data_IF_175088565910
#
_entry.id   IF_175088565910
#
_cell.length_a   1.000
_cell.length_b   1.000
_cell.length_c   1.000
_cell.angle_alpha   90.00
_cell.angle_beta   90.00
_cell.angle_gamma   90.00
#
_symmetry.space_group_name_H-M   'P 1'
#
loop_
_entity.id
_entity.type
_entity.pdbx_description
1 polymer ?
#
# COMPACT_ATOMS: atom_id res chain seq x y z
N UNK A 1 5.57 -2.26 11.55
CA UNK A 1 4.10 -1.45 10.66
C UNK A 1 4.28 -2.32 9.58
N UNK A 2 5.29 -2.84 9.02
CA UNK A 2 5.57 -3.36 7.24
C UNK A 2 5.28 -5.35 7.61
N UNK A 3 5.76 -5.76 9.08
CA UNK A 3 4.86 -6.98 9.46
C UNK A 3 3.51 -6.91 9.52
N UNK A 4 2.63 -6.10 9.90
CA UNK A 4 1.39 -6.50 9.82
C UNK A 4 1.11 -6.19 8.23
N UNK A 5 1.21 -5.68 7.65
CA UNK A 5 1.26 -5.89 6.05
C UNK A 5 1.36 -7.11 5.36
N UNK A 6 2.63 -7.15 5.77
CA UNK A 6 3.14 -8.93 5.25
C UNK A 6 1.96 -10.01 5.95
N UNK A 7 1.64 -9.60 7.06
CA UNK A 7 0.73 -10.93 7.35
C UNK A 7 -0.62 -10.77 6.74
N UNK A 8 -0.89 -9.24 6.70
CA UNK A 8 -2.24 -9.29 5.91
C UNK A 8 -2.30 -9.82 4.45
N UNK A 9 -0.90 -9.61 3.75
CA UNK A 9 -0.94 -10.22 2.44
C UNK A 9 -1.15 -12.00 2.57
N UNK A 10 -0.39 -12.51 3.39
CA UNK A 10 -0.29 -13.85 4.10
C UNK A 10 -1.31 -14.41 3.98
N UNK A 11 -1.77 -13.98 4.80
CA UNK A 11 -3.45 -14.49 5.25
C UNK A 11 -4.48 -14.44 3.81
N UNK A 12 -4.33 -13.22 3.20
CA UNK A 12 -5.09 -13.43 1.79
C UNK A 12 -4.92 -14.42 0.96
N UNK A 13 -3.32 -14.81 0.91
CA UNK A 13 -3.31 -15.89 -0.04
C UNK A 13 -3.27 -16.92 0.58
N UNK A 14 -3.09 -17.35 1.82
CA UNK A 14 -3.82 -18.79 2.83
C UNK A 14 -5.15 -18.93 2.21
N UNK A 15 -5.55 -17.51 2.39
CA UNK A 15 -7.95 -17.88 2.00
C UNK A 15 -7.63 -17.95 0.39
N UNK A 16 -7.05 -17.50 -0.06
CA UNK A 16 -7.24 -18.27 -1.67
C UNK A 16 -6.49 -19.46 -2.41
N UNK A 17 -5.80 -19.88 -1.37
CA UNK A 17 -5.55 -21.49 -1.22
C UNK A 17 -7.06 -22.14 -0.73
N UNK A 18 -7.93 -21.84 -0.30
CA UNK A 18 -8.70 -22.62 -0.01
C UNK A 18 -10.20 -23.38 -1.12
N UNK A 19 -9.51 -22.03 -2.18
CA UNK A 19 -10.81 -22.15 -3.19
C UNK A 19 -10.34 -23.44 -4.38
N UNK A 20 -11.84 -23.79 -4.93
CA UNK A 20 -11.82 -24.80 -6.09
C UNK A 20 -10.93 -25.03 -7.13
N UNK A 21 -10.62 -24.03 -7.49
CA UNK A 21 -10.05 -22.91 -8.81
C UNK A 21 -7.99 -22.83 -8.08
N UNK A 22 -7.61 -23.14 -6.49
CA UNK A 22 -6.81 -22.65 -5.82
C UNK A 22 -5.60 -22.28 -6.52
N UNK A 23 -5.13 -23.42 -7.89
CA UNK A 23 -3.93 -23.61 -8.16
C UNK A 23 -3.58 -22.30 -9.34
N UNK A 24 -4.23 -22.06 -9.99
CA UNK A 24 -4.85 -21.00 -10.94
C UNK A 24 -4.68 -19.48 -10.14
N UNK A 25 -5.92 -19.74 -9.44
CA UNK A 25 -6.22 -19.02 -8.70
C UNK A 25 -4.81 -18.01 -8.18
N UNK A 26 -4.29 -18.80 -6.75
CA UNK A 26 -3.01 -18.80 -6.36
C UNK A 26 -1.86 -18.17 -7.28
N UNK A 27 -1.51 -18.86 -8.59
CA UNK A 27 0.01 -18.80 -9.46
C UNK A 27 -0.72 -17.07 -9.97
N UNK A 28 -1.60 -16.85 -10.42
CA UNK A 28 -2.27 -15.65 -10.91
C UNK A 28 -2.00 -14.34 -9.75
N UNK A 29 -2.36 -14.99 -8.52
CA UNK A 29 -2.29 -13.89 -7.38
C UNK A 29 -0.88 -13.66 -7.31
N UNK A 30 -0.39 -14.74 -6.84
CA UNK A 30 1.48 -14.78 -7.01
C UNK A 30 1.95 -13.62 -7.72
N UNK A 31 1.97 -14.02 -8.84
CA UNK A 31 2.47 -13.11 -10.05
C UNK A 31 2.04 -11.80 -9.89
N UNK A 32 0.73 -11.52 -9.70
CA UNK A 32 0.24 -9.90 -9.41
C UNK A 32 0.71 -9.23 -8.33
N UNK A 33 0.81 -9.90 -6.57
CA UNK A 33 1.22 -9.71 -5.57
C UNK A 33 2.95 -9.95 -5.29
N UNK A 34 3.20 -10.70 -5.73
CA UNK A 34 4.51 -10.72 -5.55
C UNK A 34 5.57 -10.56 -6.19
N UNK A 35 5.41 -11.16 -7.62
CA UNK A 35 6.11 -10.59 -8.71
C UNK A 35 6.03 -9.05 -8.84
N UNK A 36 5.19 -8.76 -9.31
CA UNK A 36 4.67 -7.19 -9.87
C UNK A 36 4.43 -5.84 -9.19
N UNK A 37 3.80 -6.19 -7.93
CA UNK A 37 3.62 -4.72 -7.21
C UNK A 37 4.78 -5.44 -6.24
N UNK A 38 5.66 -6.24 -5.66
CA UNK A 38 6.67 -5.91 -5.35
C UNK A 38 7.86 -4.85 -5.53
N UNK A 39 7.66 -5.08 -6.95
CA UNK A 39 9.12 -4.21 -7.36
C UNK A 39 8.44 -3.08 -7.43
N UNK A 40 7.46 -2.58 -7.45
CA UNK A 40 6.75 -1.43 -6.55
C UNK A 40 7.62 -0.67 -5.45
N UNK A 41 6.96 -1.58 -5.03
CA UNK A 41 6.39 -1.54 -3.15
C UNK A 41 8.28 -0.88 -2.67
N UNK A 42 9.18 -2.02 -3.33
CA UNK A 42 10.94 -1.48 -3.56
C UNK A 42 10.93 -0.28 -3.54
N UNK A 43 10.57 0.43 -4.58
CA UNK A 43 10.36 2.22 -5.40
C UNK A 43 9.69 2.62 -3.90
N UNK A 44 8.93 2.47 -3.36
CA UNK A 44 7.88 3.00 -2.19
C UNK A 44 8.76 2.98 -1.20
N UNK A 45 8.98 1.87 -0.73
CA UNK A 45 9.93 1.54 0.46
C UNK A 45 11.14 2.55 0.72
N UNK A 46 11.87 3.14 -0.86
CA UNK A 46 12.90 4.01 -1.09
C UNK A 46 11.90 5.66 -0.30
N UNK A 47 10.83 5.86 -0.91
CA UNK A 47 10.46 7.13 -0.49
C UNK A 47 10.15 7.19 0.89
N UNK A 48 9.30 5.82 1.34
CA UNK A 48 9.09 5.61 3.40
C UNK A 48 9.55 6.25 4.12
N UNK A 49 11.26 5.91 3.42
CA UNK A 49 12.43 6.10 4.02
C UNK A 49 12.80 7.08 3.88
N UNK A 50 13.01 7.96 2.59
CA UNK A 50 13.44 9.40 2.48
C UNK A 50 12.68 10.46 3.20
N UNK A 51 11.68 10.15 2.83
CA UNK A 51 10.34 11.78 3.76
C UNK A 51 10.19 11.16 5.29
N UNK A 52 10.39 9.87 5.85
CA UNK A 52 10.37 9.71 7.29
C UNK A 52 11.45 10.77 7.81
N UNK A 53 12.23 10.97 7.12
CA UNK A 53 13.92 11.34 7.90
C UNK A 53 13.70 12.55 7.63
N UNK A 54 13.08 13.14 6.23
CA UNK A 54 13.17 14.75 5.80
C UNK A 54 12.14 14.95 6.96
N UNK A 55 10.92 14.62 7.04
CA UNK A 55 9.88 14.99 7.87
C UNK A 55 10.88 14.99 9.43
N UNK A 56 11.12 14.10 9.95
CA UNK A 56 11.86 14.26 11.10
C UNK A 56 12.85 15.07 11.32
N UNK A 57 13.54 15.37 10.16
CA UNK A 57 14.57 16.43 10.44
C UNK A 57 14.17 18.29 10.27
N UNK A 58 13.24 18.29 9.47
CA UNK A 58 12.57 19.38 9.56
C UNK A 58 11.72 19.80 10.74
N UNK A 59 11.01 19.06 11.09
CA UNK A 59 9.99 18.62 12.41
C UNK A 59 11.24 18.78 13.75
N UNK A 60 12.44 18.46 13.97
CA UNK A 60 13.03 18.73 14.37
C UNK A 60 13.85 19.56 14.37
N UNK A 61 14.35 20.79 13.89
CA UNK A 61 14.13 21.68 13.81
C UNK A 61 13.36 23.02 13.91
N UNK A 62 11.68 22.80 13.71
CA UNK A 62 11.04 23.24 14.30
C UNK A 62 10.07 24.00 12.55
N UNK A 63 10.68 23.71 11.87
CA UNK A 63 10.27 24.36 10.76
C UNK A 63 8.99 23.79 10.34
N UNK A 64 7.84 24.01 10.56
CA UNK A 64 6.25 23.24 9.99
C UNK A 64 6.24 23.86 8.74
N UNK A 65 6.54 24.74 7.88
CA UNK A 65 6.13 25.00 6.36
C UNK A 65 7.32 24.16 5.69
N UNK A 66 8.41 23.94 5.81
CA UNK A 66 9.36 22.97 5.37
C UNK A 66 8.94 21.41 5.53
N UNK A 67 8.21 20.96 6.43
CA UNK A 67 7.82 19.95 6.85
C UNK A 67 6.57 19.55 5.28
N UNK A 68 5.70 20.35 5.67
CA UNK A 68 4.81 20.31 4.67
C UNK A 68 4.92 20.83 3.51
N UNK A 69 6.21 21.25 2.96
CA UNK A 69 6.41 21.41 1.98
C UNK A 69 6.85 19.63 1.36
N UNK A 70 8.01 19.46 2.28
CA UNK A 70 8.54 17.48 2.03
C UNK A 70 7.56 16.61 1.58
N UNK A 71 6.21 17.04 2.48
CA UNK A 71 5.35 15.75 2.71
C UNK A 71 4.74 16.14 0.85
N UNK A 72 4.33 17.71 0.70
CA UNK A 72 3.76 17.49 -0.67
C UNK A 72 4.58 17.33 -2.05
N UNK A 73 6.32 17.54 -1.77
CA UNK A 73 6.57 17.13 -2.86
C UNK A 73 6.97 15.69 -2.86
N UNK A 74 7.08 14.99 -1.75
CA UNK A 74 7.12 13.93 -2.19
C UNK A 74 6.60 12.58 -1.95
N UNK A 75 5.03 13.27 -1.98
CA UNK A 75 3.60 12.50 -2.65
C UNK A 75 3.77 12.94 -4.08
N UNK A 76 3.93 13.96 -4.53
CA UNK A 76 4.10 14.37 -5.88
C UNK A 76 4.85 13.97 -6.85
N UNK A 77 6.24 13.42 -6.27
CA UNK A 77 7.17 12.86 -6.96
C UNK A 77 7.19 10.87 -7.36
N UNK A 78 6.30 10.45 -6.06
CA UNK A 78 5.66 9.54 -5.68
C UNK A 78 5.03 9.03 -6.73
N UNK A 79 3.66 9.85 -6.66
CA UNK A 79 2.89 9.99 -7.32
C UNK A 79 2.91 9.76 -9.02
N UNK A 80 4.24 11.10 -9.47
CA UNK A 80 4.09 10.66 -10.80
C UNK A 80 5.11 9.14 -11.66
N UNK A 81 5.86 8.99 -10.26
CA UNK A 81 6.82 7.82 -10.58
C UNK A 81 6.08 6.57 -10.84
N UNK A 82 4.89 6.40 -9.90
CA UNK A 82 3.67 5.34 -9.61
C UNK A 82 3.29 5.80 -11.33
N UNK A 83 2.72 6.82 -11.91
CA UNK A 83 1.82 6.68 -12.97
C UNK A 83 2.80 6.32 -14.41
N UNK A 84 3.97 6.91 -14.14
CA UNK A 84 4.97 6.00 -15.14
C UNK A 84 4.94 4.52 -15.43
N UNK A 85 4.92 4.38 -13.53
CA UNK A 85 5.54 2.55 -13.48
C UNK A 85 3.95 1.64 -14.08
N UNK A 86 2.85 2.06 -13.88
CA UNK A 86 1.34 1.97 -14.29
C UNK A 86 1.68 2.10 -16.02
N UNK A 87 1.86 2.95 -16.33
CA UNK A 87 2.11 3.30 -17.98
C UNK A 87 2.75 2.09 -18.64
N UNK A 88 3.82 1.89 -17.78
CA UNK A 88 5.26 0.80 -18.48
C UNK A 88 4.58 -0.28 -18.09
N UNK A 89 4.03 -0.66 -17.62
CA UNK A 89 2.95 -1.72 -17.37
C UNK A 89 1.90 -2.28 -17.72
N UNK A 90 1.07 -1.02 -18.36
CA UNK A 90 0.12 -1.05 -19.11
C UNK A 90 0.26 -1.77 -20.34
N UNK A 91 1.26 -0.81 -21.07
CA UNK A 91 1.95 -1.03 -22.60
C UNK A 91 2.43 -2.40 -22.16
N UNK A 92 3.34 -2.79 -21.97
CA UNK A 92 3.94 -4.13 -21.80
C UNK A 92 3.24 -5.47 -21.09
N UNK A 93 1.74 -4.77 -20.49
CA UNK A 93 0.95 -5.92 -19.80
C UNK A 93 1.39 -7.52 -19.81
N UNK A 94 1.30 -7.93 -21.58
CA UNK A 94 1.27 -9.04 -22.06
C UNK A 94 3.05 -10.00 -21.82
N UNK A 95 3.25 -9.02 -22.39
CA UNK A 95 4.92 -9.58 -22.29
C UNK A 95 5.60 -9.94 -20.33
N UNK A 96 4.80 -8.69 -20.36
CA UNK A 96 6.03 -8.86 -18.23
C UNK A 96 4.66 -10.35 -17.93
N UNK A 97 3.80 -10.47 -18.35
CA UNK A 97 2.87 -11.50 -17.94
C UNK A 97 3.71 -13.04 -18.25
N UNK A 98 3.82 -13.03 -19.82
CA UNK A 98 4.31 -14.29 -20.06
C UNK A 98 5.96 -14.23 -19.74
N UNK A 99 6.39 -13.17 -18.94
CA UNK A 99 7.74 -13.63 -18.36
C UNK A 99 7.49 -14.34 -16.92
N UNK A 100 6.60 -14.59 -16.37
CA UNK A 100 6.53 -15.27 -15.03
C UNK A 100 5.28 -16.53 -15.68
N UNK A 101 4.77 -17.13 -16.14
CA UNK A 101 4.00 -17.98 -16.50
C UNK A 101 4.13 -18.49 -18.25
N UNK A 102 3.94 -19.79 -18.44
CA UNK A 102 4.08 -20.23 -19.89
C UNK A 102 2.93 -21.19 -20.09
N UNK A 103 1.61 -20.76 -19.20
CA UNK A 103 0.17 -21.39 -19.24
C UNK A 103 -0.43 -19.97 -19.63
N UNK A 104 -0.98 -20.27 -20.56
CA UNK A 104 -2.15 -19.09 -21.18
C UNK A 104 -3.41 -19.24 -20.19
N UNK A 105 -3.79 -20.14 -19.74
CA UNK A 105 -4.99 -19.97 -18.67
C UNK A 105 -4.50 -19.22 -17.25
N UNK A 106 -3.08 -19.42 -16.91
CA UNK A 106 -3.03 -18.23 -15.74
C UNK A 106 -2.67 -17.26 -16.00
N UNK A 107 -1.92 -16.85 -18.02
CA UNK A 107 -1.75 -15.16 -18.11
C UNK A 107 -3.15 -14.36 -18.24
N UNK A 108 -4.18 -15.41 -18.86
CA UNK A 108 -5.72 -14.79 -18.77
C UNK A 108 -5.96 -14.15 -17.19
N UNK A 109 -5.53 -15.13 -16.68
CA UNK A 109 -6.40 -15.20 -15.38
C UNK A 109 -5.74 -13.69 -14.79
N UNK A 110 -4.26 -13.28 -15.38
CA UNK A 110 -3.74 -12.01 -14.54
C UNK A 110 -4.11 -10.78 -15.28
N UNK A 111 -4.53 -11.09 -16.70
CA UNK A 111 -4.88 -10.23 -17.44
C UNK A 111 -6.00 -9.59 -17.20
N UNK A 112 -6.90 -10.75 -16.49
CA UNK A 112 -8.35 -10.33 -15.82
C UNK A 112 -8.75 -9.74 -14.33
N UNK A 113 -7.34 -10.12 -13.65
CA UNK A 113 -6.97 -9.19 -12.37
C UNK A 113 -6.24 -7.86 -12.59
N UNK A 114 -5.63 -7.37 -14.02
CA UNK A 114 -4.78 -6.05 -14.20
C UNK A 114 -5.55 -4.70 -13.98
N UNK A 115 -6.74 -4.68 -13.68
CA UNK A 115 -7.51 -3.48 -13.51
C UNK A 115 -7.72 -3.17 -12.34
N UNK A 116 -7.15 -3.98 -10.95
CA UNK A 116 -7.46 -4.33 -9.44
C UNK A 116 -5.67 -4.29 -9.35
N UNK A 117 -5.15 -5.05 -10.51
CA UNK A 117 -3.38 -4.44 -9.99
C UNK A 117 -3.17 -2.95 -10.59
N UNK A 118 -3.59 -2.68 -11.57
CA UNK A 118 -3.52 -0.99 -11.55
C UNK A 118 -3.67 0.05 -10.41
N UNK A 119 -4.94 -0.04 -10.04
CA UNK A 119 -5.53 0.23 -8.75
C UNK A 119 -4.68 0.00 -7.82
N UNK A 120 -4.45 -0.90 -7.04
CA UNK A 120 -3.20 -1.17 -6.38
C UNK A 120 -1.72 -0.66 -6.26
N UNK A 121 -0.88 -0.86 -7.54
CA UNK A 121 -0.26 0.23 -7.79
C UNK A 121 -0.39 1.44 -7.69
N UNK A 122 -1.27 2.00 -7.88
CA UNK A 122 -1.40 3.68 -7.63
C UNK A 122 -1.88 3.91 -6.00
N UNK A 123 -2.52 3.04 -5.42
CA UNK A 123 -2.34 3.31 -3.82
C UNK A 123 -0.98 3.51 -3.40
N UNK A 124 -0.20 2.18 -3.77
CA UNK A 124 1.13 1.79 -2.88
C UNK A 124 2.50 2.84 -3.89
N UNK A 125 1.94 3.58 -4.38
CA UNK A 125 2.61 4.87 -4.98
C UNK A 125 2.40 6.08 -3.73
N UNK A 126 1.51 6.35 -3.46
CA UNK A 126 0.68 7.33 -2.54
C UNK A 126 0.96 6.46 -0.77
N UNK A 127 0.44 5.71 -0.39
CA UNK A 127 0.73 4.93 0.88
C UNK A 127 1.80 5.38 1.42
N UNK A 128 2.67 4.62 1.13
CA UNK A 128 4.15 4.47 1.46
C UNK A 128 4.88 5.99 2.06
N UNK A 129 4.49 7.20 0.92
CA UNK A 129 4.70 8.06 1.65
C UNK A 129 4.24 8.73 2.51
N UNK A 130 3.05 8.84 3.27
CA UNK A 130 2.11 8.78 4.07
C UNK A 130 2.85 8.67 5.11
N UNK A 131 3.14 7.07 5.43
CA UNK A 131 2.96 6.54 6.03
C UNK A 131 4.33 6.70 6.53
N UNK A 132 5.85 7.00 5.90
CA UNK A 132 6.56 7.60 5.84
C UNK A 132 6.53 9.28 6.99
N UNK A 133 6.36 10.05 5.91
CA UNK A 133 5.50 11.23 7.25
C UNK A 133 5.27 11.19 8.29
N UNK A 134 4.40 10.12 8.46
CA UNK A 134 3.57 9.38 9.65
C UNK A 134 4.43 9.20 10.71
N UNK A 135 5.41 8.18 10.17
CA UNK A 135 6.73 7.66 11.33
C UNK A 135 7.28 8.94 11.52
N UNK A 136 7.71 9.35 10.53
CA UNK A 136 9.03 10.99 10.97
C UNK A 136 8.33 12.09 11.61
N UNK A 137 7.27 11.85 11.53
CA UNK A 137 6.52 12.72 12.88
C UNK A 137 6.15 12.14 14.55
N UNK A 138 6.52 10.82 14.50
CA UNK A 138 6.22 10.02 15.80
C UNK A 138 5.05 9.65 15.47
N UNK A 139 4.20 9.75 15.06
CA UNK A 139 2.81 9.21 15.22
C UNK A 139 2.49 7.28 15.02
N UNK A 140 3.67 6.91 14.59
CA UNK A 140 3.74 5.25 14.62
C UNK A 140 2.46 4.50 15.33
N UNK A 141 2.29 4.74 16.28
CA UNK A 141 1.54 3.95 17.33
C UNK A 141 0.36 4.46 17.13
N UNK A 142 -0.67 5.38 16.34
CA UNK A 142 -1.80 5.89 16.00
C UNK A 142 -1.55 5.25 14.30
N UNK A 143 -0.50 5.31 13.78
CA UNK A 143 -0.89 4.79 12.21
C UNK A 143 -0.88 3.22 12.63
N UNK A 144 -0.20 2.47 13.13
CA UNK A 144 -0.22 0.80 13.86
C UNK A 144 -1.59 0.87 14.17
N UNK A 145 -2.26 1.31 14.77
CA UNK A 145 -3.98 1.37 15.23
C UNK A 145 -4.84 1.65 14.06
N UNK A 146 -4.54 2.46 13.20
CA UNK A 146 -5.03 2.80 11.72
C UNK A 146 -5.20 1.94 10.51
N UNK A 147 -3.75 0.78 10.69
CA UNK A 147 -3.95 0.03 9.88
C UNK A 147 -4.17 -1.62 10.33
N UNK A 148 -4.34 -1.86 11.67
CA UNK A 148 -4.63 -3.02 12.13
C UNK A 148 -6.06 -3.17 11.62
N UNK A 149 -6.85 -1.92 12.04
CA UNK A 149 -8.31 -1.16 11.80
C UNK A 149 -8.83 -1.64 10.55
N UNK A 150 -8.01 -1.31 9.65
CA UNK A 150 -7.70 -0.89 8.03
C UNK A 150 -8.06 -2.89 7.55
N UNK A 151 -6.80 -3.28 7.91
CA UNK A 151 -6.58 -4.45 6.91
C UNK A 151 -7.27 -5.23 7.57
N UNK A 152 -7.29 -5.83 9.18
CA UNK A 152 -8.01 -6.68 9.90
C UNK A 152 -9.62 -6.69 10.27
N UNK A 153 -9.84 -5.20 10.13
CA UNK A 153 -11.16 -5.31 10.67
C UNK A 153 -12.49 -5.42 9.45
N UNK A 154 -11.87 -4.55 8.44
CA UNK A 154 -12.09 -4.16 7.29
C UNK A 154 -12.15 -5.34 5.58
N UNK A 155 -10.89 -4.78 5.68
CA UNK A 155 -10.21 -5.50 4.50
C UNK A 155 -10.48 -7.41 4.22
N UNK A 156 -9.87 -7.63 5.55
CA UNK A 156 -10.31 -9.14 5.78
C UNK A 156 -12.10 -9.79 5.64
N UNK A 157 -12.90 -9.07 6.67
CA UNK A 157 -13.83 -9.79 6.23
C UNK A 157 -14.33 -9.22 5.09
N UNK A 158 -14.34 -8.35 4.25
CA UNK A 158 -14.85 -7.23 3.16
C UNK A 158 -14.02 -8.34 2.15
N UNK A 159 -12.99 -9.18 1.97
CA UNK A 159 -12.39 -10.06 1.21
C UNK A 159 -13.18 -11.83 1.23
N UNK A 160 -13.52 -11.64 2.50
CA UNK A 160 -14.15 -12.89 2.79
C UNK A 160 -16.24 -12.90 1.96
N UNK A 161 -16.04 -11.71 2.42
CA UNK A 161 -17.41 -11.65 1.69
C UNK A 161 -17.57 -11.99 0.50
N UNK A 162 -16.83 -10.82 -0.42
CA UNK A 162 -16.66 -10.77 -2.11
C UNK A 162 -16.30 -11.94 -2.46
N UNK A 163 -14.92 -12.87 -1.79
CA UNK A 163 -14.77 -14.01 -2.23
C UNK A 163 -15.21 -15.01 -2.05
N UNK A 164 -15.92 -15.57 -1.29
CA UNK A 164 -17.07 -16.40 -0.78
C UNK A 164 -18.04 -16.15 -0.75
N UNK A 165 -19.03 -15.32 -0.32
CA UNK A 165 -20.18 -15.54 -0.16
C UNK A 165 -20.65 -14.60 -1.48
N UNK A 166 -20.01 -13.87 -2.26
CA UNK A 166 -20.57 -13.59 -3.73
C UNK A 166 -20.23 -14.18 -4.88
N UNK A 167 -19.10 -14.86 -4.73
CA UNK A 167 -18.88 -15.83 -5.54
C UNK A 167 -17.86 -15.16 -6.52
N UNK A 168 -17.44 -14.13 -6.19
CA UNK A 168 -16.31 -13.34 -6.72
C UNK A 168 -14.85 -14.00 -7.01
N UNK A 169 -14.53 -14.99 -6.34
CA UNK A 169 -13.32 -15.86 -6.24
C UNK A 169 -12.53 -15.04 -5.78
N UNK A 170 -11.32 -14.98 -6.25
CA UNK A 170 -9.71 -14.32 -6.30
C UNK A 170 -10.09 -12.93 -6.59
N UNK A 171 -11.09 -12.36 -7.24
CA UNK A 171 -11.22 -11.26 -7.97
C UNK A 171 -11.63 -10.24 -6.35
N UNK A 172 -12.81 -11.08 -5.70
CA UNK A 172 -13.34 -10.83 -4.49
C UNK A 172 -12.28 -10.75 -3.12
N UNK A 173 -11.47 -11.75 -2.89
CA UNK A 173 -10.57 -11.09 -1.97
C UNK A 173 -9.50 -10.02 -2.03
N UNK A 174 -9.32 -10.06 -3.59
CA UNK A 174 -8.08 -8.90 -3.93
C UNK A 174 -8.75 -7.54 -3.65
N UNK A 175 -10.19 -7.33 -4.16
CA UNK A 175 -10.76 -5.68 -4.18
C UNK A 175 -11.46 -6.01 -2.67
N UNK A 176 -11.28 -7.00 -1.74
CA UNK A 176 -11.69 -6.57 -0.28
C UNK A 176 -9.97 -6.36 0.09
N UNK A 177 -9.07 -6.61 -0.40
CA UNK A 177 -7.40 -6.11 -0.35
C UNK A 177 -7.30 -4.70 -0.57
N UNK A 178 -7.48 -4.69 -2.04
CA UNK A 178 -7.45 -2.93 -2.10
C UNK A 178 -8.69 -2.05 -1.56
N UNK A 179 -9.69 -2.42 -1.03
CA UNK A 179 -10.43 -1.25 -0.51
C UNK A 179 -9.91 -1.64 1.35
N UNK A 180 -9.00 -2.41 1.58
CA UNK A 180 -8.33 -2.35 3.10
C UNK A 180 -7.50 -0.90 2.97
N UNK A 181 -6.27 -1.07 1.24
CA UNK A 181 -5.50 -0.14 1.43
C UNK A 181 -5.79 1.05 1.09
N UNK A 182 -6.98 1.10 0.53
CA UNK A 182 -7.93 2.58 -0.15
C UNK A 182 -8.48 3.51 1.59
N UNK A 183 -9.04 2.59 2.04
CA UNK A 183 -9.26 3.10 3.71
C UNK A 183 -8.24 3.79 4.44
N UNK A 184 -7.31 2.48 4.52
CA UNK A 184 -5.79 3.53 5.50
C UNK A 184 -5.23 4.76 4.54
N UNK A 185 -5.03 4.48 3.41
CA UNK A 185 -4.70 5.65 2.25
C UNK A 185 -5.48 7.25 2.85
N UNK A 186 -6.40 6.70 2.52
CA UNK A 186 -8.03 8.38 3.12
C UNK A 186 -7.73 8.70 4.56
N UNK A 187 -7.42 7.65 5.23
CA UNK A 187 -7.46 7.99 6.94
C UNK A 187 -6.03 8.70 6.77
N UNK A 188 -5.16 8.38 6.89
CA UNK A 188 -3.87 8.48 6.36
C UNK A 188 -3.43 9.90 5.82
N UNK A 189 -3.88 10.45 5.00
CA UNK A 189 -4.61 11.63 3.83
C UNK A 189 -4.97 12.56 4.77
N UNK A 190 -6.71 12.31 5.32
CA UNK A 190 -7.28 12.51 6.31
C UNK A 190 -6.34 13.46 7.47
N UNK A 191 -5.44 12.43 8.13
CA UNK A 191 -4.82 12.79 9.33
C UNK A 191 -3.60 13.91 9.18
N UNK A 192 -2.91 13.46 7.81
CA UNK A 192 -2.08 14.80 7.70
C UNK A 192 -2.26 15.87 7.00
N UNK A 193 -3.81 15.76 6.72
CA UNK A 193 -4.17 17.05 6.07
C UNK A 193 -4.83 17.98 7.83
N UNK A 194 -5.31 17.15 8.61
CA UNK A 194 -5.86 18.06 9.85
C UNK A 194 -4.89 18.00 10.92
N UNK A 195 -3.38 17.63 10.72
CA UNK A 195 -2.77 18.19 11.30
C UNK A 195 -2.26 19.36 10.91
N UNK A 196 -2.31 20.28 12.55
CA UNK A 196 -1.96 21.77 12.66
C UNK A 196 -0.43 21.26 12.90
N UNK A 197 0.40 21.30 11.71
CA UNK A 197 2.05 21.13 11.89
C UNK A 197 2.73 22.59 12.21
N UNK A 198 1.62 23.74 12.02
CA UNK A 198 2.54 24.94 12.99
C UNK A 198 2.21 25.24 14.74
N UNK A 199 1.34 23.91 14.92
CA UNK A 199 0.95 23.73 16.50
C UNK A 199 1.80 22.02 16.92
N UNK A 200 2.11 21.89 15.97
CA UNK A 200 2.76 19.69 16.37
C UNK A 200 3.54 20.16 17.40
N UNK A 201 2.91 19.96 18.74
CA UNK A 201 4.00 19.65 20.15
C UNK A 201 5.70 19.49 20.19
N UNK A 202 6.26 20.74 20.36
CA UNK A 202 7.10 20.24 20.72
C UNK A 202 7.11 19.85 22.13
N UNK A 203 6.17 19.20 22.66
CA UNK A 203 5.83 18.56 24.05
C UNK A 203 6.15 17.15 24.01
N UNK A 204 6.28 16.13 23.04
CA UNK A 204 6.91 14.58 23.23
C UNK A 204 8.43 14.80 22.60
N UNK A 205 8.88 15.66 22.47
CA UNK A 205 10.49 15.37 21.97
C UNK A 205 10.99 15.99 23.06
N UNK A 206 10.44 16.24 24.09
CA UNK A 206 11.18 16.78 25.75
C UNK A 206 11.54 15.64 26.10
N UNK A 207 10.72 14.47 26.48
CA UNK A 207 10.65 13.36 27.22
C UNK A 207 11.10 12.06 26.82
N UNK A 208 12.30 12.20 25.57
CA UNK A 208 13.74 11.38 25.25
C UNK A 208 15.18 12.09 25.43
N UNK A 209 15.02 12.95 26.39
CA UNK A 209 16.37 13.69 26.81
C UNK A 209 16.42 13.96 28.55
N UNK A 210 15.93 12.73 29.31
CA UNK A 210 16.51 12.95 30.35
C UNK A 210 16.18 11.29 31.03
#
# INVERSE_FOLDING_TARGET
MICLELWYESILVLMTGYMENAEVALNALSICSFNISVWEIMISLGFLAATGVRVANELGAGNAKATKFSIVVATAMSTVIGFVVILIFLCFRRSIVYLFTTSDVVADAVLDLTPLLVLNLFLYSIQPVLLGAAVGAGWQNLVAYVNIASYYIVGIPLGVILGYLNGYGVKGIWMGMNFGILIQTMVLLFITWKIDWDRGNFENTSFRID
#
